data_IF_697703408874
#
_entry.id   IF_697703408874
#
_cell.length_a   1.000
_cell.length_b   1.000
_cell.length_c   1.000
_cell.angle_alpha   90.00
_cell.angle_beta   90.00
_cell.angle_gamma   90.00
#
_symmetry.space_group_name_H-M   'P 1'
#
loop_
_entity.id
_entity.type
_entity.pdbx_description
1 polymer ?
#
# COMPACT_ATOMS: atom_id res chain seq x y z
N UNK A 1 7.86 7.12 -20.52
CA UNK A 1 6.45 6.64 -20.22
C UNK A 1 5.88 7.42 -19.01
N UNK A 2 4.38 8.12 -18.93
CA UNK A 2 4.41 8.96 -17.89
C UNK A 2 3.69 8.96 -16.81
N UNK A 3 4.43 9.09 -16.01
CA UNK A 3 3.93 8.40 -14.28
C UNK A 3 2.67 8.72 -13.40
N UNK A 4 2.31 7.88 -13.18
CA UNK A 4 0.32 8.13 -12.37
C UNK A 4 0.61 7.79 -11.25
N UNK A 5 0.18 8.79 -9.95
CA UNK A 5 0.36 8.67 -8.52
C UNK A 5 -1.08 8.10 -8.24
N UNK A 6 -1.36 6.85 -7.65
CA UNK A 6 -2.24 6.04 -7.54
C UNK A 6 -2.42 6.26 -6.13
N UNK A 7 -3.56 6.84 -5.61
CA UNK A 7 -3.89 6.91 -4.07
C UNK A 7 -5.09 5.70 -3.65
N UNK A 8 -4.41 5.08 -2.43
CA UNK A 8 -5.17 3.92 -2.35
C UNK A 8 -5.43 4.64 -0.46
N UNK A 9 -6.86 4.01 -0.35
CA UNK A 9 -7.71 4.09 1.26
C UNK A 9 -7.26 2.30 1.86
N UNK A 10 -6.96 2.15 2.89
CA UNK A 10 -6.26 1.56 3.60
C UNK A 10 -6.49 1.29 5.01
N UNK A 11 -7.15 -0.29 5.21
CA UNK A 11 -7.66 -0.59 6.45
C UNK A 11 -6.49 -1.49 6.52
N UNK A 12 -6.34 -1.87 8.26
CA UNK A 12 -5.09 -2.69 8.85
C UNK A 12 -5.25 -2.98 10.47
N UNK A 13 -5.33 -4.60 10.73
CA UNK A 13 -5.52 -4.71 11.89
C UNK A 13 -3.47 -4.84 12.02
N UNK A 14 -2.63 -3.93 13.04
CA UNK A 14 -1.22 -3.50 13.13
C UNK A 14 -0.78 -4.51 14.53
N UNK A 15 -1.55 -6.11 14.76
CA UNK A 15 -1.60 -6.61 16.10
C UNK A 15 -0.01 -7.03 15.74
N UNK A 16 0.53 -7.63 14.06
CA UNK A 16 1.42 -8.56 13.50
C UNK A 16 2.19 -8.12 12.82
N UNK A 17 2.47 -6.24 13.08
CA UNK A 17 3.01 -5.56 12.29
C UNK A 17 4.10 -4.53 13.30
N UNK A 18 5.63 -4.67 12.83
CA UNK A 18 6.05 -3.35 13.66
C UNK A 18 5.73 -1.92 13.08
N UNK A 19 4.85 -1.69 12.95
CA UNK A 19 4.00 -0.83 12.55
C UNK A 19 3.76 -0.20 10.70
N UNK A 20 3.87 1.06 10.63
CA UNK A 20 3.49 1.48 9.27
C UNK A 20 5.06 1.25 8.31
N UNK A 21 5.98 2.02 9.17
CA UNK A 21 7.33 2.14 8.33
C UNK A 21 8.40 0.85 7.82
N UNK A 22 8.63 0.76 6.83
CA UNK A 22 9.69 -0.31 6.74
C UNK A 22 10.83 -0.05 7.78
N UNK A 23 10.96 -1.07 8.50
CA UNK A 23 12.17 -1.24 9.28
C UNK A 23 12.69 -2.91 9.46
N UNK A 24 14.22 -2.81 9.51
CA UNK A 24 15.05 -4.40 9.63
C UNK A 24 14.52 -5.13 10.58
N UNK A 25 13.70 -5.03 11.54
CA UNK A 25 13.73 -5.79 12.40
C UNK A 25 12.03 -6.32 12.87
N UNK A 26 11.17 -6.38 11.13
CA UNK A 26 9.93 -7.29 11.21
C UNK A 26 9.21 -7.05 10.10
N UNK A 27 8.10 -7.43 9.64
CA UNK A 27 7.13 -7.30 9.01
C UNK A 27 5.87 -5.93 9.22
N UNK A 28 6.52 -4.81 8.29
CA UNK A 28 5.96 -3.64 8.11
C UNK A 28 4.37 -3.36 7.12
N UNK A 29 3.56 -2.43 7.34
CA UNK A 29 2.71 -2.44 6.52
C UNK A 29 2.81 -1.75 5.37
N UNK A 30 4.34 -0.75 5.44
CA UNK A 30 4.36 -0.30 3.90
C UNK A 30 5.18 -1.16 3.00
N UNK A 31 6.15 -1.97 3.61
CA UNK A 31 6.77 -3.03 2.82
C UNK A 31 6.14 -4.56 2.43
N UNK A 32 4.98 -4.66 3.20
CA UNK A 32 4.35 -5.85 2.90
C UNK A 32 3.44 -4.93 1.56
N UNK A 33 3.10 -3.87 1.58
CA UNK A 33 2.38 -2.73 0.52
C UNK A 33 3.20 -3.03 -1.12
N UNK A 34 4.68 -2.69 -0.83
CA UNK A 34 5.12 -2.50 -1.52
C UNK A 34 5.90 -3.94 -2.10
N UNK A 35 6.20 -4.85 -1.59
CA UNK A 35 6.29 -6.09 -1.97
C UNK A 35 5.42 -6.68 -3.19
N UNK A 36 3.63 -6.81 -2.96
CA UNK A 36 2.82 -6.87 -3.25
C UNK A 36 2.55 -5.79 -4.73
N UNK A 37 2.84 -4.21 -4.50
CA UNK A 37 3.10 -3.47 -5.80
C UNK A 37 4.17 -4.07 -6.78
N UNK A 38 5.00 -4.34 -6.25
CA UNK A 38 6.51 -4.99 -7.37
C UNK A 38 5.79 -5.67 -8.20
N UNK A 39 5.09 -6.94 -7.43
CA UNK A 39 4.25 -7.99 -8.35
C UNK A 39 3.40 -7.35 -9.41
N UNK A 40 3.11 -6.55 -8.92
CA UNK A 40 1.85 -6.01 -9.98
C UNK A 40 2.26 -5.20 -10.71
N UNK A 41 3.09 -4.67 -10.78
CA UNK A 41 3.37 -3.03 -11.22
C UNK A 41 5.03 -3.57 -11.86
N UNK A 42 5.66 -4.90 -11.97
CA UNK A 42 6.70 -5.24 -12.54
C UNK A 42 7.65 -4.06 -12.16
N UNK A 43 7.50 -3.56 -11.14
CA UNK A 43 8.51 -2.11 -10.76
C UNK A 43 8.77 -2.21 -9.04
N UNK A 44 9.81 -1.48 -8.77
CA UNK A 44 10.25 -0.84 -7.41
C UNK A 44 8.61 0.45 -7.41
N UNK A 45 7.72 0.13 -6.83
CA UNK A 45 7.22 1.57 -6.38
C UNK A 45 7.27 1.77 -4.59
N UNK A 46 7.81 2.93 -4.46
CA UNK A 46 8.08 4.02 -3.19
C UNK A 46 6.29 4.19 -2.33
N UNK A 47 6.11 3.28 -1.27
CA UNK A 47 4.83 4.00 -0.86
C UNK A 47 5.08 4.79 0.50
N UNK A 48 4.26 6.14 0.46
CA UNK A 48 3.74 6.92 0.68
C UNK A 48 3.06 6.72 1.29
N UNK A 49 2.56 6.90 3.18
CA UNK A 49 1.65 6.93 3.78
C UNK A 49 1.17 8.65 4.63
N UNK A 50 -0.03 8.85 4.82
CA UNK A 50 -0.39 10.21 5.12
C UNK A 50 -0.07 10.06 6.56
N UNK A 51 0.69 9.03 7.08
CA UNK A 51 1.37 9.32 8.90
C UNK A 51 2.01 8.13 8.58
N UNK A 52 2.53 7.70 10.34
CA UNK A 52 2.88 6.86 10.73
C UNK A 52 2.19 6.19 11.24
N UNK A 53 2.32 4.70 11.89
CA UNK A 53 1.77 3.83 13.45
C UNK A 53 2.84 3.63 13.65
N UNK A 54 2.63 3.19 15.42
CA UNK A 54 3.59 2.30 15.75
C UNK A 54 3.05 0.95 15.60
N UNK A 55 3.88 -0.31 15.99
CA UNK A 55 3.85 -1.50 16.31
C UNK A 55 2.36 -1.74 16.89
N UNK A 56 1.48 -2.64 16.40
CA UNK A 56 0.33 -3.24 17.22
C UNK A 56 -0.68 -2.04 17.07
N UNK A 57 -0.21 -0.70 16.21
CA UNK A 57 -1.38 0.47 16.04
C UNK A 57 -2.52 -0.38 14.95
N UNK A 58 -3.24 -0.23 14.88
CA UNK A 58 -4.59 -0.06 13.58
C UNK A 58 -5.18 1.41 13.24
N UNK A 59 -5.06 0.94 12.05
CA UNK A 59 -5.95 1.90 11.04
C UNK A 59 -7.40 1.41 10.39
N UNK A 60 -8.61 2.16 10.49
CA UNK A 60 -9.65 2.06 9.38
C UNK A 60 -9.88 2.70 7.82
N UNK A 61 -8.71 3.88 7.67
CA UNK A 61 -8.34 4.67 6.83
C UNK A 61 -7.50 5.30 6.32
N UNK A 62 -6.52 4.64 7.00
CA UNK A 62 -4.82 5.15 6.18
C UNK A 62 -4.44 5.57 4.42
N UNK A 63 -4.27 6.64 4.86
CA UNK A 63 -3.87 6.93 3.13
C UNK A 63 -2.85 6.82 2.81
N UNK A 64 -2.37 6.57 1.52
CA UNK A 64 -0.94 6.71 1.03
C UNK A 64 -1.23 6.55 -0.50
N UNK A 65 0.12 7.09 -1.14
CA UNK A 65 -0.02 7.13 -2.14
C UNK A 65 1.04 6.32 -2.81
N UNK A 66 1.50 5.61 -4.03
CA UNK A 66 2.99 5.59 -4.94
C UNK A 66 2.84 6.18 -6.20
N UNK A 67 3.81 6.22 -6.72
CA UNK A 67 3.91 6.44 -8.36
C UNK A 67 3.91 5.18 -9.35
N UNK A 68 3.62 4.99 -10.29
CA UNK A 68 4.18 3.85 -11.45
C UNK A 68 3.97 3.87 -12.55
N UNK A 69 4.49 3.43 -13.45
CA UNK A 69 4.06 3.37 -15.17
C UNK A 69 3.13 2.58 -15.65
N UNK A 70 3.00 1.71 -14.54
CA UNK A 70 1.74 0.36 -15.32
C UNK A 70 0.21 0.73 -15.65
N UNK A 71 -0.35 0.67 -16.58
CA UNK A 71 -0.92 0.83 -17.46
C UNK A 71 -2.62 0.49 -16.39
N UNK A 72 -2.46 -0.14 -15.37
CA UNK A 72 -3.45 -0.99 -15.37
C UNK A 72 -4.33 0.05 -14.57
N UNK A 73 -5.68 0.14 -14.66
CA UNK A 73 -7.06 1.44 -14.37
C UNK A 73 -6.67 1.58 -13.01
N UNK A 74 -6.64 2.55 -12.28
CA UNK A 74 -6.59 2.97 -10.49
C UNK A 74 -7.30 1.90 -9.64
N UNK A 75 -8.76 1.86 -9.97
CA UNK A 75 -9.82 1.18 -8.97
C UNK A 75 -9.04 -0.06 -8.65
N UNK A 76 -8.22 -0.67 -10.18
CA UNK A 76 -8.17 -2.49 -10.02
C UNK A 76 -6.92 -2.45 -9.23
N UNK A 77 -6.10 -1.78 -8.68
CA UNK A 77 -5.46 -1.69 -7.92
C UNK A 77 -5.83 -2.39 -6.21
N UNK A 78 -7.00 -2.15 -5.95
CA UNK A 78 -7.68 -2.76 -4.85
C UNK A 78 -7.51 -4.10 -4.42
N UNK A 79 -8.34 -4.52 -5.99
CA UNK A 79 -8.92 -6.23 -6.14
C UNK A 79 -7.60 -6.48 -6.50
N UNK A 80 -6.50 -6.45 -7.02
CA UNK A 80 -4.98 -7.23 -7.26
C UNK A 80 -4.15 -6.84 -6.32
N UNK A 81 -4.29 -5.81 -5.23
CA UNK A 81 -3.24 -5.77 -3.84
C UNK A 81 -4.61 -6.55 -2.82
N UNK A 82 -5.43 -6.97 -3.08
CA UNK A 82 -6.67 -7.52 -1.97
C UNK A 82 -6.71 -9.35 -1.98
N UNK A 83 -5.96 -9.56 -3.43
CA UNK A 83 -6.11 -10.94 -3.65
C UNK A 83 -4.53 -11.58 -3.30
N UNK A 84 -3.34 -10.79 -2.93
CA UNK A 84 -2.37 -11.55 -2.02
C UNK A 84 -1.98 -10.59 -0.85
N UNK A 85 -2.40 -10.03 -0.20
CA UNK A 85 -2.26 -8.90 0.88
C UNK A 85 -2.88 -9.99 2.06
N UNK A 86 -2.21 -9.98 3.11
CA UNK A 86 -2.70 -10.92 4.53
C UNK A 86 -4.10 -10.47 4.73
N UNK A 87 -4.95 -11.28 5.05
CA UNK A 87 -6.22 -10.89 5.15
C UNK A 87 -6.58 -9.87 6.35
N UNK A 88 -5.71 -9.60 7.17
CA UNK A 88 -5.06 -7.86 8.12
C UNK A 88 -4.86 -7.11 7.56
N UNK A 89 -4.86 -6.41 5.86
CA UNK A 89 -4.41 -5.32 5.17
C UNK A 89 -5.31 -4.91 4.50
N UNK A 90 -6.26 -4.39 4.13
CA UNK A 90 -7.50 -4.16 3.18
C UNK A 90 -7.46 -2.79 2.42
N UNK A 91 -6.86 -2.56 0.97
CA UNK A 91 -6.87 -1.87 -0.12
C UNK A 91 -8.95 -1.79 -0.18
N UNK A 92 -9.58 -0.71 0.65
CA UNK A 92 -10.66 0.01 0.31
C UNK A 92 -11.20 0.96 -0.43
N UNK A 93 -9.98 1.68 -1.76
CA UNK A 93 -10.29 1.89 -2.91
C UNK A 93 -8.83 2.25 -3.46
N UNK A 94 -9.15 2.36 -4.34
CA UNK A 94 -7.41 2.81 -5.29
C UNK A 94 -8.18 4.08 -6.02
N UNK A 95 -7.33 5.27 -6.33
CA UNK A 95 -7.66 6.12 -7.52
C UNK A 95 -6.86 7.10 -8.00
N UNK A 96 -6.50 7.65 -9.13
CA UNK A 96 -5.66 8.20 -9.81
C UNK A 96 -6.08 9.99 -9.23
N UNK A 97 -4.79 10.24 -8.99
CA UNK A 97 -4.96 11.56 -8.43
C UNK A 97 -3.73 12.36 -9.41
N UNK A 98 -3.86 13.91 -8.91
CA UNK A 98 -2.41 14.95 -9.26
C UNK A 98 -0.84 14.02 -9.13
N UNK A 99 0.27 14.15 -10.23
CA UNK A 99 1.10 14.16 -10.11
C UNK A 99 1.80 14.29 -9.01
#
# INVERSE_FOLDING_TARGET
MQQRNIRLLIAYDGTNFCGWQRQQNGTSIQGTLEEKLRIITTAQAAVHGAGRTDAGVHAQGMVANFSTGATMPAFAFAKALNSMLPKDIRILGAEETAP
#
